data_IF_565914888794
#
_entry.id   IF_565914888794
#
_cell.length_a   1.000
_cell.length_b   1.000
_cell.length_c   1.000
_cell.angle_alpha   90.00
_cell.angle_beta   90.00
_cell.angle_gamma   90.00
#
_symmetry.space_group_name_H-M   'P 1'
#
loop_
_entity.id
_entity.type
_entity.pdbx_description
1 polymer ?
#
# COMPACT_ATOMS: atom_id res chain seq x y z
N UNK A 1 17.65 13.69 -5.85
CA UNK A 1 17.75 12.16 -6.70
C UNK A 1 18.49 11.62 -8.01
N UNK A 2 19.46 11.22 -8.23
CA UNK A 2 20.12 10.76 -9.36
C UNK A 2 19.18 9.66 -9.96
N UNK A 3 18.74 10.09 -11.28
CA UNK A 3 18.04 9.27 -11.54
C UNK A 3 18.67 7.75 -12.38
N UNK A 4 19.94 8.06 -12.72
CA UNK A 4 20.54 6.84 -13.56
C UNK A 4 20.76 6.24 -12.31
N UNK A 5 21.23 6.36 -11.19
CA UNK A 5 21.73 5.75 -9.77
C UNK A 5 20.75 4.80 -9.55
N UNK A 6 19.25 5.43 -10.05
CA UNK A 6 17.78 4.55 -9.36
C UNK A 6 17.67 3.42 -10.25
N UNK A 7 18.32 3.79 -11.24
CA UNK A 7 18.19 2.43 -12.74
C UNK A 7 19.11 0.88 -12.66
N UNK A 8 19.47 1.30 -11.72
CA UNK A 8 20.07 -0.38 -10.83
C UNK A 8 18.77 -1.24 -10.06
N UNK A 9 18.19 -0.20 -9.63
CA UNK A 9 17.35 -1.00 -8.35
C UNK A 9 15.87 -1.02 -9.23
N UNK A 10 15.40 -1.86 -7.93
CA UNK A 10 13.73 -2.75 -8.45
C UNK A 10 12.95 -1.73 -6.94
N UNK A 11 12.02 -1.53 -7.20
CA UNK A 11 10.83 -1.61 -6.28
C UNK A 11 9.70 -2.82 -6.66
N UNK A 12 9.56 -3.72 -5.46
CA UNK A 12 8.18 -4.86 -5.53
C UNK A 12 7.34 -3.75 -5.13
N UNK A 13 6.10 -4.11 -6.24
CA UNK A 13 4.86 -3.04 -5.75
C UNK A 13 3.77 -4.58 -5.66
N UNK A 14 3.53 -4.75 -4.29
CA UNK A 14 2.04 -5.99 -4.22
C UNK A 14 1.00 -5.08 -3.86
N UNK A 15 0.26 -5.44 -5.04
CA UNK A 15 -1.22 -4.92 -5.44
C UNK A 15 -1.14 -3.29 -6.38
N UNK A 16 -0.26 -3.75 -7.57
CA UNK A 16 0.42 -2.86 -8.70
C UNK A 16 -0.24 -2.85 -9.39
N UNK A 17 -1.40 -3.15 -9.70
CA UNK A 17 -2.46 -2.80 -11.25
C UNK A 17 -3.68 -1.78 -10.84
N UNK A 18 -3.24 -1.04 -10.01
CA UNK A 18 -4.86 -0.26 -9.70
C UNK A 18 -4.57 0.70 -8.33
N UNK A 19 -5.03 1.76 -8.44
CA UNK A 19 -4.70 2.59 -6.88
C UNK A 19 -3.82 3.26 -6.31
N UNK A 20 -2.95 3.59 -5.32
CA UNK A 20 -2.01 3.69 -4.72
C UNK A 20 -0.44 2.74 -5.00
N UNK A 21 -0.67 1.16 -5.49
CA UNK A 21 0.36 0.65 -5.90
C UNK A 21 0.25 0.97 -7.84
N UNK A 22 -0.64 1.05 -8.26
CA UNK A 22 -0.34 1.76 -9.81
C UNK A 22 -0.04 3.00 -9.82
N UNK A 23 -0.43 4.15 -8.84
CA UNK A 23 0.41 5.35 -8.94
C UNK A 23 1.80 5.42 -8.64
N UNK A 24 2.40 4.50 -7.69
CA UNK A 24 3.55 4.37 -7.29
C UNK A 24 4.61 4.14 -7.68
N UNK A 25 4.15 3.04 -8.83
CA UNK A 25 4.42 2.24 -9.44
C UNK A 25 4.97 3.01 -10.51
N UNK A 26 4.19 3.77 -11.25
CA UNK A 26 4.37 5.01 -12.02
C UNK A 26 5.30 6.34 -11.38
N UNK A 27 4.93 6.45 -10.94
CA UNK A 27 6.28 7.25 -9.55
C UNK A 27 7.39 6.93 -9.95
N UNK A 28 7.43 5.85 -8.96
CA UNK A 28 9.02 5.49 -9.02
C UNK A 28 9.78 5.15 -10.34
N UNK A 29 9.01 4.53 -11.18
CA UNK A 29 9.33 4.29 -12.95
C UNK A 29 9.83 6.04 -13.06
N UNK A 30 9.13 7.15 -12.96
CA UNK A 30 9.61 8.74 -13.61
C UNK A 30 10.84 8.82 -12.87
N UNK A 31 11.14 8.45 -11.56
CA UNK A 31 12.42 8.24 -10.40
C UNK A 31 13.65 7.71 -10.84
N UNK A 32 12.97 6.53 -11.97
CA UNK A 32 14.29 5.45 -12.38
C UNK A 32 14.38 4.26 -11.71
N UNK A 33 13.32 4.07 -10.68
CA UNK A 33 13.34 2.81 -10.17
C UNK A 33 12.40 1.87 -11.50
N UNK A 34 13.27 0.68 -12.00
CA UNK A 34 12.08 -0.56 -12.20
C UNK A 34 11.70 -1.17 -11.52
N UNK A 35 10.75 -1.24 -12.26
CA UNK A 35 9.13 -2.04 -11.32
C UNK A 35 8.84 -3.57 -11.27
N UNK A 36 8.76 -4.14 -10.20
CA UNK A 36 8.33 -5.74 -9.82
C UNK A 36 6.85 -5.04 -9.27
N UNK A 37 5.75 -5.55 -10.43
CA UNK A 37 4.12 -5.36 -10.03
C UNK A 37 3.85 -6.91 -9.72
N UNK A 38 3.52 -7.21 -8.38
CA UNK A 38 2.97 -8.37 -7.66
C UNK A 38 1.07 -7.86 -7.91
N UNK A 39 0.09 -8.87 -8.45
CA UNK A 39 -1.21 -8.58 -9.01
C UNK A 39 -2.21 -9.37 -8.99
N UNK A 40 -3.28 -9.56 -8.71
CA UNK A 40 -4.75 -9.98 -9.14
C UNK A 40 -5.38 -9.71 -9.88
N UNK A 41 -5.81 -10.01 -11.05
CA UNK A 41 -6.65 -9.20 -12.21
C UNK A 41 -7.14 -10.66 -13.09
N UNK A 42 -8.16 -10.00 -13.28
CA UNK A 42 -9.36 -11.35 -13.82
C UNK A 42 -9.05 -10.27 -15.48
N UNK A 43 -9.34 -10.98 -16.50
CA UNK A 43 -8.82 -10.79 -17.71
C UNK A 43 -9.73 -9.17 -18.27
N UNK A 44 -11.17 -9.20 -17.85
CA UNK A 44 -11.42 -7.85 -17.89
C UNK A 44 -10.32 -6.52 -17.76
N UNK A 45 -9.59 -6.67 -16.82
CA UNK A 45 -8.29 -5.39 -15.90
C UNK A 45 -7.10 -5.81 -16.08
N UNK A 46 -7.07 -7.00 -16.91
CA UNK A 46 -5.71 -7.32 -17.60
C UNK A 46 -5.25 -5.77 -19.12
N UNK A 47 -5.66 -5.30 -19.39
CA UNK A 47 -5.69 -4.00 -20.43
C UNK A 47 -4.97 -2.80 -19.04
N UNK A 48 -5.37 -2.28 -18.39
CA UNK A 48 -5.29 -1.48 -17.47
C UNK A 48 -3.51 -1.61 -16.59
N UNK A 49 -3.21 -3.47 -17.04
CA UNK A 49 -1.84 -3.60 -16.17
C UNK A 49 -0.51 -3.69 -17.31
N UNK A 50 -1.15 -3.93 -18.65
CA UNK A 50 -0.57 -3.40 -20.35
C UNK A 50 -0.55 -1.68 -20.20
N UNK A 51 -1.30 -0.81 -19.93
CA UNK A 51 -1.56 0.02 -19.71
C UNK A 51 0.09 1.12 -19.21
N UNK A 52 -0.17 0.43 -17.99
CA UNK A 52 0.99 0.30 -16.70
C UNK A 52 2.43 0.15 -16.92
N UNK A 53 2.11 -1.21 -17.75
CA UNK A 53 3.36 -1.67 -18.23
C UNK A 53 4.36 -1.31 -18.85
N UNK A 54 3.58 -0.39 -20.50
CA UNK A 54 3.61 0.40 -21.34
C UNK A 54 3.84 1.98 -20.70
N UNK A 55 3.60 2.57 -19.86
CA UNK A 55 3.94 3.54 -19.63
C UNK A 55 5.78 3.75 -18.95
N UNK A 56 5.10 2.56 -17.49
CA UNK A 56 6.73 2.47 -17.02
C UNK A 56 8.19 2.50 -18.23
N UNK A 57 7.84 1.62 -18.87
CA UNK A 57 8.77 1.36 -20.33
C UNK A 57 9.26 3.00 -21.24
N UNK A 58 7.81 3.82 -21.22
CA UNK A 58 7.92 4.87 -21.47
C UNK A 58 8.62 6.18 -20.89
N UNK A 59 8.73 5.50 -19.56
CA UNK A 59 9.39 6.00 -18.31
C UNK A 59 11.36 5.94 -18.62
N UNK A 60 11.44 5.12 -19.33
CA UNK A 60 12.83 4.51 -19.60
C UNK A 60 13.08 3.48 -18.72
N UNK A 61 12.22 3.14 -17.75
CA UNK A 61 12.10 1.32 -16.91
C UNK A 61 11.77 0.63 -17.11
N UNK A 62 12.55 -0.46 -16.97
CA UNK A 62 12.07 -1.92 -16.83
C UNK A 62 10.78 -2.25 -16.56
N UNK A 63 9.94 -3.64 -16.69
CA UNK A 63 9.13 -3.81 -15.98
C UNK A 63 9.28 -5.61 -15.56
N UNK A 64 8.51 -6.19 -14.10
CA UNK A 64 8.15 -7.53 -14.25
C UNK A 64 7.13 -7.90 -13.57
N UNK A 65 5.90 -8.17 -13.82
CA UNK A 65 4.40 -8.28 -13.29
C UNK A 65 4.10 -9.49 -13.44
N UNK A 66 3.34 -9.98 -12.11
CA UNK A 66 3.05 -11.49 -12.12
C UNK A 66 1.58 -11.22 -11.29
N UNK A 67 0.98 -12.49 -11.92
CA UNK A 67 -0.63 -12.21 -11.91
C UNK A 67 -0.86 -13.12 -11.12
N UNK A 68 -0.83 -13.33 -9.54
CA UNK A 68 -0.38 -14.26 -9.26
C UNK A 68 -1.63 -13.75 -7.43
N UNK A 69 -1.60 -14.66 -6.61
CA UNK A 69 -2.50 -14.27 -5.68
C UNK A 69 -1.21 -13.70 -4.15
N UNK A 70 -0.78 -12.50 -4.33
CA UNK A 70 0.60 -12.37 -3.03
C UNK A 70 0.45 -12.82 -2.00
N UNK A 71 -0.64 -13.34 -1.12
CA UNK A 71 -0.62 -14.33 -0.19
C UNK A 71 -0.29 -15.93 -0.52
N UNK A 72 -0.46 -16.10 -1.40
CA UNK A 72 -0.31 -17.80 -1.76
C UNK A 72 1.13 -17.91 -1.66
N UNK A 73 1.53 -18.54 -0.43
CA UNK A 73 3.63 -19.11 -0.35
C UNK A 73 3.78 -19.87 -1.20
N UNK A 74 3.59 -20.68 -2.17
CA UNK A 74 4.07 -21.14 -3.26
C UNK A 74 4.42 -20.30 -4.55
N UNK A 75 3.58 -19.39 -4.63
CA UNK A 75 3.23 -18.47 -5.69
C UNK A 75 4.17 -17.31 -5.12
N UNK A 76 4.38 -17.01 -4.23
CA UNK A 76 5.70 -16.02 -3.65
C UNK A 76 7.12 -16.64 -3.48
N UNK A 77 7.33 -17.66 -3.44
CA UNK A 77 8.14 -19.18 -3.68
C UNK A 77 8.52 -19.20 -5.03
N UNK A 78 7.80 -19.23 -5.94
CA UNK A 78 8.02 -19.17 -7.20
C UNK A 78 9.04 -17.87 -8.03
N UNK A 79 8.23 -16.93 -7.74
CA UNK A 79 8.56 -15.38 -7.95
C UNK A 79 10.01 -15.42 -7.12
N UNK A 80 10.16 -15.44 -5.91
CA UNK A 80 11.88 -15.50 -5.29
C UNK A 80 12.77 -16.23 -6.24
N UNK A 81 12.45 -17.20 -6.37
CA UNK A 81 13.48 -18.29 -7.27
C UNK A 81 13.38 -17.31 -8.51
N UNK A 82 12.61 -17.00 -9.02
CA UNK A 82 12.91 -16.13 -10.41
C UNK A 82 13.46 -14.91 -10.30
N UNK A 83 13.66 -14.30 -9.25
CA UNK A 83 14.29 -13.23 -8.90
C UNK A 83 15.90 -13.53 -8.76
N UNK A 84 16.04 -14.52 -7.90
CA UNK A 84 17.68 -14.81 -7.34
C UNK A 84 18.18 -15.30 -9.10
N UNK A 85 17.48 -15.67 -10.02
CA UNK A 85 18.34 -16.22 -11.21
C UNK A 85 17.90 -15.27 -12.05
N UNK A 86 17.15 -13.67 -11.72
CA UNK A 86 17.85 -12.36 -12.24
C UNK A 86 18.96 -12.02 -11.92
N UNK A 87 18.59 -12.05 -10.68
CA UNK A 87 19.65 -10.58 -9.90
C UNK A 87 20.63 -11.58 -8.80
N UNK A 88 21.51 -11.26 -9.42
CA UNK A 88 22.98 -11.48 -9.14
C UNK A 88 23.24 -11.14 -7.53
N UNK A 89 22.97 -10.31 -7.15
CA UNK A 89 23.45 -8.69 -6.34
C UNK A 89 21.69 -8.47 -5.50
N UNK A 90 21.69 -7.51 -4.23
CA UNK A 90 20.89 -7.10 -3.36
C UNK A 90 20.27 -6.07 -5.31
N UNK A 91 19.40 -5.75 -5.55
CA UNK A 91 18.59 -5.27 -6.38
C UNK A 91 17.31 -4.81 -5.96
N UNK A 92 16.44 -4.89 -4.91
CA UNK A 92 15.26 -4.73 -4.69
C UNK A 92 15.46 -3.42 -3.51
N UNK A 93 15.15 -2.13 -3.46
CA UNK A 93 15.35 -1.04 -2.98
C UNK A 93 14.38 -0.66 -2.46
N UNK A 94 12.93 -1.21 -2.99
CA UNK A 94 12.03 -0.80 -2.40
C UNK A 94 11.01 -1.93 -2.31
N UNK A 95 10.05 -2.20 -1.14
CA UNK A 95 9.08 -3.10 -1.03
C UNK A 95 7.68 -2.08 -0.90
N UNK A 96 6.47 -2.36 -1.81
CA UNK A 96 5.30 -1.73 -1.08
C UNK A 96 4.60 -2.71 -1.52
N UNK A 97 3.55 -2.72 0.50
CA UNK A 97 2.38 -3.38 1.16
C UNK A 97 1.09 -3.05 0.42
N UNK A 98 0.74 -2.77 -0.95
CA UNK A 98 -0.67 -1.79 -1.32
C UNK A 98 -1.98 -2.91 -1.54
N UNK A 99 -1.76 -4.05 -0.72
CA UNK A 99 -3.09 -4.78 -0.46
C UNK A 99 -4.53 -4.87 -0.20
N UNK A 100 -5.39 -4.80 -0.77
CA UNK A 100 -6.68 -4.48 0.25
C UNK A 100 -7.83 -5.62 -0.48
N UNK A 101 -7.63 -7.00 -0.53
CA UNK A 101 -8.73 -7.69 -0.07
C UNK A 101 -9.13 -8.26 0.91
N UNK A 102 -10.09 -7.73 1.65
CA UNK A 102 -10.61 -8.31 2.87
C UNK A 102 -12.20 -8.24 2.82
N UNK A 103 -12.50 -9.00 3.81
CA UNK A 103 -14.07 -9.51 4.66
C UNK A 103 -14.76 -7.85 4.86
N UNK A 104 -15.93 -7.51 4.51
CA UNK A 104 -16.92 -6.42 4.78
C UNK A 104 -18.17 -6.91 4.86
N UNK A 105 -17.83 -7.32 6.71
CA UNK A 105 -18.96 -7.93 7.22
C UNK A 105 -18.80 -7.52 8.55
N UNK A 106 -19.80 -7.88 9.53
CA UNK A 106 -20.55 -7.41 10.72
C UNK A 106 -19.80 -8.26 11.72
N UNK A 107 -19.36 -7.89 12.47
CA UNK A 107 -18.96 -9.35 13.53
C UNK A 107 -20.01 -9.89 14.51
N UNK A 108 -21.11 -8.96 14.33
CA UNK A 108 -22.17 -9.50 15.48
C UNK A 108 -23.07 -8.88 14.27
N UNK A 109 -23.56 -10.07 13.72
CA UNK A 109 -25.23 -9.67 12.97
C UNK A 109 -26.41 -9.64 12.59
N UNK A 110 -27.35 -8.52 12.21
CA UNK A 110 -28.94 -8.80 12.45
C UNK A 110 -29.25 -10.37 12.31
N UNK A 111 -30.31 -10.58 13.23
CA UNK A 111 -31.18 -11.59 12.54
C UNK A 111 -31.36 -12.21 11.27
N UNK A 112 -31.10 -13.33 11.20
CA UNK A 112 -31.07 -13.52 9.68
C UNK A 112 -29.91 -12.91 8.54
N UNK A 113 -29.07 -12.51 9.00
CA UNK A 113 -27.47 -12.07 8.28
C UNK A 113 -26.90 -13.19 8.53
N UNK A 114 -25.39 -13.26 8.01
CA UNK A 114 -24.54 -13.83 7.96
C UNK A 114 -23.44 -13.34 8.98
N UNK A 115 -22.77 -13.44 9.49
CA UNK A 115 -21.88 -12.49 10.47
C UNK A 115 -20.37 -12.69 9.76
N UNK A 116 -19.06 -12.44 9.94
CA UNK A 116 -17.83 -12.54 9.75
C UNK A 116 -17.46 -14.41 9.92
N UNK A 117 -17.38 -15.55 9.09
CA UNK A 117 -16.80 -16.33 9.60
C UNK A 117 -15.21 -16.35 9.85
N UNK A 118 -14.64 -17.05 10.49
CA UNK A 118 -12.86 -17.60 11.18
C UNK A 118 -12.69 -17.10 9.74
N UNK A 119 -12.17 -18.15 8.89
CA UNK A 119 -11.86 -18.39 7.70
C UNK A 119 -11.64 -17.13 7.18
N UNK A 120 -12.70 -16.18 6.93
CA UNK A 120 -12.58 -14.89 6.37
C UNK A 120 -11.70 -13.72 7.04
N UNK A 121 -11.98 -13.67 8.53
CA UNK A 121 -10.98 -13.05 9.43
C UNK A 121 -9.69 -13.66 9.31
N UNK A 122 -9.12 -14.59 9.26
CA UNK A 122 -7.85 -15.63 9.07
C UNK A 122 -7.10 -15.03 7.38
N UNK A 123 -7.96 -15.09 6.50
CA UNK A 123 -7.75 -14.71 5.06
C UNK A 123 -7.27 -12.77 5.12
N UNK A 124 -8.17 -12.34 6.04
CA UNK A 124 -8.07 -11.16 5.52
C UNK A 124 -6.97 -10.11 6.23
N UNK A 125 -6.62 -11.06 7.38
CA UNK A 125 -5.35 -10.46 8.06
C UNK A 125 -3.76 -11.30 7.08
N UNK A 126 -4.01 -12.30 6.71
CA UNK A 126 -2.99 -12.90 6.04
C UNK A 126 -2.78 -12.44 5.14
N UNK A 127 -3.50 -11.59 4.22
CA UNK A 127 -3.16 -10.88 2.77
C UNK A 127 -3.23 -9.56 3.48
N UNK A 128 -3.71 -9.21 3.93
CA UNK A 128 -3.59 -7.55 4.34
C UNK A 128 -2.47 -6.77 5.46
N UNK A 129 -2.15 -8.21 5.93
CA UNK A 129 -1.18 -7.62 7.43
C UNK A 129 -0.01 -8.24 7.01
N UNK A 130 -0.06 -9.69 7.50
CA UNK A 130 0.68 -10.95 7.65
C UNK A 130 1.83 -11.19 5.99
N UNK A 131 1.15 -10.87 5.09
CA UNK A 131 2.07 -11.26 3.74
C UNK A 131 3.23 -10.26 3.51
N UNK A 132 2.86 -8.87 4.18
CA UNK A 132 4.13 -8.00 4.45
C UNK A 132 5.82 -8.63 5.10
N UNK A 133 5.42 -9.42 6.13
CA UNK A 133 6.21 -10.16 6.91
C UNK A 133 6.66 -11.12 6.07
N UNK A 134 6.40 -12.08 5.62
CA UNK A 134 6.38 -13.15 4.66
C UNK A 134 7.27 -12.66 3.24
N UNK A 135 6.78 -11.67 2.75
CA UNK A 135 7.64 -10.80 1.39
C UNK A 135 8.99 -10.83 1.59
N UNK A 136 8.94 -9.46 3.12
CA UNK A 136 10.28 -9.35 3.55
C UNK A 136 11.55 -10.21 4.25
N UNK A 137 11.19 -11.15 4.52
CA UNK A 137 11.38 -12.53 5.33
C UNK A 137 12.58 -13.29 4.36
N UNK A 138 11.43 -13.56 3.34
CA UNK A 138 12.08 -14.29 1.76
C UNK A 138 12.76 -13.32 1.30
N UNK A 139 13.09 -12.14 0.62
CA UNK A 139 13.78 -11.40 0.44
C UNK A 139 15.02 -10.80 0.88
N UNK A 140 15.20 -11.02 2.35
CA UNK A 140 16.14 -10.75 3.50
C UNK A 140 16.80 -12.07 3.45
N UNK A 141 15.99 -13.25 3.39
CA UNK A 141 17.04 -14.68 3.42
C UNK A 141 17.58 -14.66 2.13
N UNK A 142 16.95 -14.39 1.04
CA UNK A 142 17.51 -14.46 -0.31
C UNK A 142 18.70 -13.66 -0.68
N UNK A 143 18.93 -12.68 0.17
CA UNK A 143 19.88 -11.68 -0.65
C UNK A 143 19.44 -10.49 -1.48
N UNK A 144 18.43 -10.67 -1.30
CA UNK A 144 17.63 -9.65 -2.67
C UNK A 144 17.23 -8.14 -2.48
N UNK A 145 17.28 -7.85 -0.92
CA UNK A 145 17.01 -6.52 -0.56
C UNK A 145 18.17 -5.64 0.11
N UNK A 146 18.29 -4.84 -0.95
CA UNK A 146 19.56 -4.01 -0.79
C UNK A 146 19.49 -2.99 0.19
N UNK A 147 20.61 -2.95 0.46
CA UNK A 147 20.83 -1.72 2.13
C UNK A 147 20.29 -0.56 1.58
N UNK A 148 20.03 0.05 3.04
CA UNK A 148 19.40 2.11 2.95
C UNK A 148 18.08 1.57 2.22
N UNK A 149 17.65 0.32 1.92
CA UNK A 149 16.15 0.43 1.37
C UNK A 149 14.77 0.89 2.43
N UNK A 150 13.59 0.84 1.64
CA UNK A 150 12.03 1.32 1.78
C UNK A 150 11.48 0.19 1.90
N UNK A 151 10.65 0.38 3.07
CA UNK A 151 9.20 -0.61 3.07
C UNK A 151 8.29 0.34 3.47
N UNK A 152 7.10 0.03 2.34
CA UNK A 152 6.28 1.18 2.63
C UNK A 152 4.54 -0.06 2.87
N UNK A 153 4.12 0.12 3.92
CA UNK A 153 2.57 -0.63 4.11
C UNK A 153 1.88 0.26 4.05
N UNK A 154 0.55 0.04 3.22
CA UNK A 154 -0.78 1.30 3.37
C UNK A 154 -1.51 0.73 4.38
N UNK A 155 -1.86 1.88 5.00
CA UNK A 155 -3.02 1.33 6.23
C UNK A 155 -4.04 2.58 6.17
N UNK A 156 -4.90 2.92 7.14
CA UNK A 156 -5.97 3.56 6.59
C UNK A 156 -6.63 3.67 8.32
N UNK A 157 -7.21 5.18 8.38
CA UNK A 157 -7.88 5.59 9.30
C UNK A 157 -8.93 4.84 10.04
N UNK A 158 -9.12 3.63 9.40
CA UNK A 158 -10.10 2.65 9.90
C UNK A 158 -9.23 1.73 10.87
N UNK A 159 -7.69 1.53 11.02
CA UNK A 159 -7.15 0.75 11.93
C UNK A 159 -7.48 1.52 13.59
N UNK A 160 -7.92 2.34 13.60
CA UNK A 160 -8.40 3.33 14.78
C UNK A 160 -9.33 4.24 15.06
N UNK A 161 -10.32 4.20 14.05
CA UNK A 161 -11.56 4.80 13.53
C UNK A 161 -12.63 3.46 13.25
N UNK A 162 -13.48 3.76 13.86
CA UNK A 162 -15.31 2.35 13.50
C UNK A 162 -15.70 2.98 12.28
N UNK A 163 -15.83 2.42 11.14
CA UNK A 163 -16.39 2.04 10.13
C UNK A 163 -17.11 0.60 9.60
N UNK A 164 -18.42 0.78 9.67
CA UNK A 164 -19.48 -0.09 9.71
C UNK A 164 -18.77 -1.13 8.43
N UNK A 165 -18.71 -2.41 9.06
CA UNK A 165 -18.83 -4.02 8.50
C UNK A 165 -17.56 -4.17 8.02
N UNK A 166 -16.15 -2.87 8.23
CA UNK A 166 -14.69 -2.80 8.41
C UNK A 166 -14.18 -3.79 9.23
N UNK A 167 -14.71 -4.29 10.07
CA UNK A 167 -13.84 -4.94 11.54
C UNK A 167 -12.80 -5.55 10.79
N UNK A 168 -13.06 -6.71 10.19
CA UNK A 168 -11.46 -7.75 9.88
C UNK A 168 -10.79 -7.09 9.01
N UNK A 169 -11.11 -5.55 8.34
CA UNK A 169 -10.08 -5.07 7.68
C UNK A 169 -9.34 -3.89 8.39
N UNK A 170 -9.98 -3.65 9.87
CA UNK A 170 -10.24 -2.60 10.80
C UNK A 170 -8.60 -3.65 11.15
N UNK A 171 -8.84 -4.71 11.78
CA UNK A 171 -8.39 -5.74 12.60
C UNK A 171 -6.62 -6.04 11.82
N UNK A 172 -6.62 -6.07 10.56
CA UNK A 172 -5.46 -6.11 9.63
C UNK A 172 -4.84 -4.78 9.20
N UNK A 173 -5.53 -3.79 9.21
CA UNK A 173 -4.96 -2.83 9.50
C UNK A 173 -4.06 -2.32 10.80
N UNK A 174 -4.50 -2.65 11.55
CA UNK A 174 -3.97 -2.95 13.02
C UNK A 174 -2.31 -3.55 13.18
N UNK A 175 -3.27 -4.74 13.02
CA UNK A 175 -1.76 -5.36 12.55
C UNK A 175 -0.46 -5.33 11.57
N UNK A 176 -0.49 -4.39 10.94
CA UNK A 176 0.05 -4.07 9.91
C UNK A 176 0.67 -3.27 10.38
N UNK A 177 0.33 -1.96 10.83
CA UNK A 177 1.09 -1.11 12.06
C UNK A 177 1.99 -1.79 13.29
N UNK A 178 1.36 -2.64 13.88
CA UNK A 178 2.49 -3.64 14.44
C UNK A 178 3.39 -4.60 13.77
N UNK A 179 3.63 -4.72 12.35
CA UNK A 179 4.68 -5.43 12.02
C UNK A 179 5.22 -4.36 11.75
N UNK A 180 4.81 -3.36 11.08
CA UNK A 180 5.80 -2.11 10.64
C UNK A 180 7.17 -1.90 11.69
N UNK A 181 6.47 -1.65 13.23
CA UNK A 181 7.25 -1.35 14.24
C UNK A 181 8.14 -2.30 14.78
N UNK A 182 7.68 -3.66 14.32
CA UNK A 182 9.01 -4.95 14.85
C UNK A 182 9.83 -4.63 13.79
N UNK A 183 9.24 -4.47 12.23
CA UNK A 183 10.11 -5.11 10.74
C UNK A 183 11.00 -3.65 11.31
N UNK A 184 10.83 -2.59 11.46
CA UNK A 184 11.59 -1.63 11.77
C UNK A 184 12.93 -1.60 12.38
N UNK A 185 12.42 -2.22 13.63
CA UNK A 185 13.72 -2.95 14.42
C UNK A 185 14.59 -4.17 13.88
N UNK A 186 13.74 -4.60 13.58
CA UNK A 186 14.68 -5.86 12.88
C UNK A 186 15.57 -5.69 11.76
N UNK A 187 15.50 -4.96 11.08
CA UNK A 187 16.10 -4.03 9.77
C UNK A 187 17.10 -3.09 10.06
N UNK A 188 16.96 -3.09 10.70
CA UNK A 188 17.90 -1.42 11.84
C UNK A 188 19.30 -1.89 11.33
N UNK A 189 20.06 -3.14 11.07
CA UNK A 189 21.07 -3.88 10.81
C UNK A 189 21.21 -3.69 9.34
N UNK A 190 20.36 -3.71 8.52
CA UNK A 190 20.07 -3.63 7.52
C UNK A 190 19.98 -2.29 6.43
N UNK A 191 19.55 -0.93 7.68
CA UNK A 191 19.78 0.35 7.15
C UNK A 191 18.62 0.67 6.22
N UNK A 192 17.14 -0.33 6.49
CA UNK A 192 16.10 -0.59 5.67
C UNK A 192 15.02 0.43 6.66
N UNK A 193 14.38 1.65 6.24
CA UNK A 193 13.31 1.72 7.12
C UNK A 193 11.74 1.56 6.45
N UNK A 194 10.81 1.39 7.54
CA UNK A 194 9.82 0.65 7.39
C UNK A 194 9.32 1.24 7.95
N UNK A 195 7.64 1.68 7.05
CA UNK A 195 7.02 2.56 7.42
C UNK A 195 4.98 2.76 7.07
N UNK A 196 4.39 3.09 8.07
CA UNK A 196 2.84 2.91 7.09
C UNK A 196 2.73 3.82 6.33
N UNK A 197 1.78 3.56 5.67
CA UNK A 197 1.40 5.20 4.91
C UNK A 197 -0.20 5.13 5.18
N UNK A 198 -0.67 6.26 5.83
CA UNK A 198 -2.04 6.10 5.65
C UNK A 198 -2.30 7.37 4.70
N UNK A 199 -3.49 7.04 4.14
CA UNK A 199 -3.87 7.70 3.01
C UNK A 199 -5.29 8.51 3.54
N UNK A 200 -5.39 9.53 2.85
CA UNK A 200 -7.26 9.75 3.25
C UNK A 200 -8.00 9.06 2.69
N UNK A 201 -9.25 9.56 2.09
CA UNK A 201 -10.33 9.01 1.35
C UNK A 201 -10.49 9.03 0.01
N UNK A 202 -10.03 8.32 -0.62
CA UNK A 202 -9.52 8.36 -2.12
C UNK A 202 -9.99 7.58 -2.91
N UNK A 203 -11.59 8.11 -3.86
CA UNK A 203 -11.44 6.73 -4.99
C UNK A 203 -11.04 6.07 -5.67
N UNK A 204 -11.30 4.86 -5.00
CA UNK A 204 -10.53 3.91 -5.56
C UNK A 204 -11.38 2.32 -5.44
N UNK A 205 -11.05 1.07 -6.54
CA UNK A 205 -11.53 0.19 -6.52
C UNK A 205 -12.04 -0.48 -5.63
N UNK A 206 -10.94 -0.49 -4.68
CA UNK A 206 -11.23 -0.86 -3.00
C UNK A 206 -12.22 -0.51 -2.23
N UNK A 207 -12.31 1.45 -2.13
CA UNK A 207 -13.16 2.06 -1.34
C UNK A 207 -14.42 1.78 -1.98
N UNK A 208 -14.61 1.58 -3.35
CA UNK A 208 -16.08 1.06 -4.04
C UNK A 208 -16.62 0.31 -3.36
N UNK A 209 -16.58 -1.07 -2.79
CA UNK A 209 -16.32 -1.85 -2.50
C UNK A 209 -16.65 -2.01 -1.23
N UNK A 210 -16.83 -0.66 -0.34
CA UNK A 210 -17.21 -0.78 1.30
C UNK A 210 -18.93 -0.47 0.76
N UNK A 211 -19.10 -1.09 1.98
CA UNK A 211 -20.81 -0.34 1.87
C UNK A 211 -20.96 1.31 2.73
N UNK A 212 -21.59 1.77 1.89
CA UNK A 212 -21.54 3.06 2.16
C UNK A 212 -20.63 4.39 2.05
N UNK A 213 -19.90 3.76 1.23
CA UNK A 213 -18.43 4.82 0.41
C UNK A 213 -19.32 6.04 -0.06
N UNK A 214 -20.20 6.07 -0.58
CA UNK A 214 -20.62 7.37 -1.60
C UNK A 214 -21.03 7.92 -0.58
N UNK A 215 -21.84 8.10 0.52
CA UNK A 215 -21.37 8.88 1.40
C UNK A 215 -20.34 9.31 2.45
N UNK A 216 -19.53 8.33 2.35
CA UNK A 216 -18.02 8.63 3.18
C UNK A 216 -17.34 9.39 2.25
N UNK A 217 -17.22 9.41 0.90
CA UNK A 217 -16.77 10.48 -0.05
C UNK A 217 -17.12 11.78 0.12
N UNK A 218 -17.91 12.17 0.24
CA UNK A 218 -19.16 13.13 0.84
C UNK A 218 -18.48 14.15 2.04
N UNK A 219 -18.83 12.92 3.23
CA UNK A 219 -18.21 13.29 4.80
C UNK A 219 -16.53 13.48 4.41
N UNK A 220 -15.55 12.90 3.52
CA UNK A 220 -14.19 13.44 3.58
C UNK A 220 -14.27 14.60 2.38
N UNK A 221 -14.48 14.61 1.78
CA UNK A 221 -14.27 15.67 1.47
C UNK A 221 -14.46 17.18 1.97
N UNK A 222 -15.66 17.44 3.30
CA UNK A 222 -16.13 18.40 4.03
C UNK A 222 -14.99 18.43 5.00
N UNK A 223 -14.52 17.02 5.60
CA UNK A 223 -13.62 16.74 7.03
C UNK A 223 -12.35 16.88 6.47
N UNK A 224 -11.64 17.33 4.88
CA UNK A 224 -9.97 16.98 4.51
C UNK A 224 -10.45 18.44 4.82
N UNK A 225 -9.19 19.42 5.36
CA UNK A 225 -8.98 20.98 5.04
C UNK A 225 -8.95 21.14 3.97
N UNK A 226 -8.29 21.11 2.93
CA UNK A 226 -7.72 21.04 1.45
C UNK A 226 -9.10 21.21 0.73
N UNK A 227 -10.94 20.75 1.26
CA UNK A 227 -11.63 20.22 0.83
C UNK A 227 -12.05 19.66 -0.69
N UNK A 228 -11.00 18.63 -0.25
CA UNK A 228 -10.95 17.74 -1.70
C UNK A 228 -10.50 16.12 -1.14
N UNK A 229 -10.30 14.91 -1.96
CA UNK A 229 -10.59 13.52 -1.75
C UNK A 229 -8.74 13.97 -1.96
N UNK A 230 -8.24 12.71 -1.09
CA UNK A 230 -6.71 12.17 -1.34
C UNK A 230 -6.35 11.85 -2.65
N UNK A 231 -5.65 11.74 -3.40
CA UNK A 231 -5.51 10.85 -5.23
C UNK A 231 -4.71 10.39 -4.81
N UNK A 232 -4.48 9.02 -5.16
CA UNK A 232 -3.21 7.93 -5.75
C UNK A 232 -2.26 8.51 -5.80
N UNK A 233 -1.84 9.57 -6.70
CA UNK A 233 -0.58 10.48 -6.85
C UNK A 233 -0.23 11.44 -5.65
N UNK A 234 -1.25 12.02 -4.70
CA UNK A 234 -0.50 12.67 -3.66
C UNK A 234 -0.01 11.33 -3.03
N UNK A 235 -0.36 10.34 -2.72
CA UNK A 235 0.13 8.99 -1.87
C UNK A 235 1.83 9.04 -2.69
N UNK A 236 1.67 8.67 -4.22
CA UNK A 236 2.52 8.46 -4.30
C UNK A 236 4.02 9.10 -4.53
N UNK A 237 3.59 10.44 -4.75
CA UNK A 237 4.44 11.77 -4.19
C UNK A 237 4.85 11.87 -3.07
N UNK A 238 4.21 11.82 -1.77
CA UNK A 238 5.16 10.84 -0.54
C UNK A 238 5.90 10.12 -0.32
N UNK A 239 5.23 8.44 -0.97
CA UNK A 239 6.17 7.79 -1.11
C UNK A 239 7.65 7.89 -1.88
N UNK A 240 7.70 8.60 -2.77
CA UNK A 240 8.45 9.08 -3.39
C UNK A 240 9.55 9.94 -2.79
N UNK A 241 8.73 11.00 -2.20
CA UNK A 241 9.86 12.14 -1.10
C UNK A 241 10.45 11.32 -0.13
N UNK A 242 9.96 10.38 0.52
CA UNK A 242 10.45 9.46 1.59
C UNK A 242 11.85 8.56 0.72
N UNK A 243 11.93 8.07 -0.62
CA UNK A 243 12.90 7.44 -1.08
C UNK A 243 14.11 7.95 -1.01
N UNK A 244 13.69 9.28 -0.45
CA UNK A 244 15.03 10.52 -1.54
C UNK A 244 16.04 10.16 0.19
N UNK A 245 17.10 10.95 0.15
CA UNK A 245 18.11 10.94 0.87
C UNK A 245 17.89 11.60 2.33
N UNK A 246 18.02 11.20 3.16
CA UNK A 246 17.40 11.52 4.52
C UNK A 246 15.82 10.55 5.03
N UNK A 247 15.12 10.58 4.10
CA UNK A 247 13.97 9.42 3.97
C UNK A 247 14.34 8.24 4.94
N UNK A 248 15.62 7.82 5.16
CA UNK A 248 15.91 6.20 5.80
C UNK A 248 15.69 7.24 7.34
N UNK A 249 15.85 7.89 7.88
CA UNK A 249 15.52 8.58 9.18
C UNK A 249 14.37 8.47 9.81
N UNK A 250 13.65 8.28 9.24
CA UNK A 250 11.75 8.20 8.95
C UNK A 250 11.65 6.46 9.15
N UNK A 251 11.81 5.79 10.12
CA UNK A 251 11.28 4.73 10.31
C UNK A 251 11.01 4.12 11.47
N UNK A 252 9.54 3.17 11.79
CA UNK A 252 9.16 2.60 12.36
C UNK A 252 7.43 3.55 12.64
N UNK A 253 7.49 4.29 11.90
CA UNK A 253 6.16 5.51 11.86
C UNK A 253 4.79 5.56 11.00
N UNK A 254 4.05 5.95 11.43
CA UNK A 254 2.79 6.26 10.73
C UNK A 254 2.75 7.27 9.96
N UNK A 255 3.03 7.27 8.61
CA UNK A 255 3.52 8.65 7.86
C UNK A 255 1.95 9.21 7.10
N UNK A 256 0.87 10.08 7.71
CA UNK A 256 -0.19 10.54 6.98
C UNK A 256 0.13 11.69 5.71
N UNK A 257 -0.75 10.58 4.40
CA UNK A 257 -0.31 11.37 3.45
C UNK A 257 -2.11 11.31 3.18
N UNK A 258 -2.42 12.56 3.90
CA UNK A 258 -4.22 12.37 3.82
C UNK A 258 -4.60 14.01 3.79
N UNK A 259 -3.14 14.84 3.71
CA UNK A 259 -4.01 15.87 3.65
C UNK A 259 -4.36 16.92 4.94
N UNK A 260 -3.99 16.33 6.12
CA UNK A 260 -4.76 16.42 7.38
C UNK A 260 -6.19 16.24 7.59
N UNK A 261 -6.79 14.95 6.94
CA UNK A 261 -8.05 14.35 7.03
C UNK A 261 -8.33 13.91 8.14
N UNK A 262 -7.58 13.32 8.79
CA UNK A 262 -7.70 12.17 9.93
C UNK A 262 -7.50 13.05 11.28
N UNK A 263 -7.04 14.02 11.34
CA UNK A 263 -6.96 14.58 12.22
C UNK A 263 -8.51 15.64 12.91
N UNK A 264 -9.01 15.69 11.70
CA UNK A 264 -10.27 16.52 12.04
C UNK A 264 -11.65 16.01 12.47
N UNK A 265 -12.15 15.82 13.73
CA UNK A 265 -12.83 15.72 14.10
C UNK A 265 -14.72 16.08 13.96
N UNK A 266 -14.36 17.30 13.95
CA UNK A 266 -15.71 17.93 13.56
C UNK A 266 -15.80 18.40 12.03
N UNK A 267 -17.58 17.84 11.66
CA UNK A 267 -17.56 18.25 10.15
C UNK A 267 -19.06 19.07 10.40
N UNK A 268 -18.86 20.38 10.43
CA UNK A 268 -20.20 21.25 10.40
C UNK A 268 -21.70 20.89 9.68
N UNK A 269 -22.63 20.98 10.51
CA UNK A 269 -23.41 20.94 9.11
C UNK A 269 -23.60 22.32 8.82
N UNK A 270 -22.87 22.63 7.49
CA UNK A 270 -23.58 23.75 6.31
C UNK A 270 -22.05 24.61 6.40
N UNK A 271 -21.84 25.57 5.73
CA UNK A 271 -20.41 26.15 5.21
C UNK A 271 -19.52 25.89 6.35
N UNK A 272 -18.07 25.92 5.94
CA UNK A 272 -17.39 25.57 6.81
C UNK A 272 -17.25 26.85 7.75
N UNK A 273 -17.00 26.94 9.10
CA UNK A 273 -16.53 28.37 9.63
C UNK A 273 -15.44 28.60 8.93
N UNK A 274 -15.74 30.03 8.57
CA UNK A 274 -14.68 31.16 7.98
C UNK A 274 -14.27 31.14 9.15
N UNK A 275 -13.08 30.89 9.05
CA UNK A 275 -11.84 31.30 11.02
C UNK A 275 -11.32 32.25 10.04
N UNK A 276 -10.95 32.76 9.10
CA UNK A 276 -9.85 33.64 9.08
C UNK A 276 -11.17 34.98 7.60
N UNK A 277 -11.85 35.43 8.44
CA UNK A 277 -11.76 37.10 7.39
C UNK A 277 -11.39 37.89 7.96
#
# INVERSE_FOLDING_TARGET
MDVNENRQYWALVLGASSGFGEATSLKLSEDGYNIIGVHLDRQATIPNVDRIRKQITANGSQSMFFNVNAADQAKREEIIAELKEKFHRPAIKILMHSLAFGALKAFIPHKGEQGLTKSQMEMTLDVMAHSLVYWTQDLISNGLFAKKGRIFAMTSSGSHTIIPFYGAVSAAKASLESHVRQLAYELGDYQIAVNAIMAGVTDTPALRKIPGSVPMIEVAKRKNPNKRLTTPQDVANVIALLCREGGQWISGGLVHADGGEDIVSYVGQGEPLKVWE
#
